data_IF_602114626842
#
_entry.id   IF_602114626842
#
_cell.length_a   1.000
_cell.length_b   1.000
_cell.length_c   1.000
_cell.angle_alpha   90.00
_cell.angle_beta   90.00
_cell.angle_gamma   90.00
#
_symmetry.space_group_name_H-M   'P 1'
#
loop_
_entity.id
_entity.type
_entity.pdbx_description
1 polymer ?
#
# COMPACT_ATOMS: atom_id res chain seq x y z
N UNK A 1 8.46 -20.38 1.02
CA UNK A 1 8.48 -19.38 0.41
C UNK A 1 8.88 -18.57 0.96
N UNK A 2 10.16 -17.77 -0.34
CA UNK A 2 11.48 -16.84 -0.21
C UNK A 2 10.92 -15.69 -0.53
N UNK A 3 10.01 -15.54 -1.67
CA UNK A 3 9.54 -14.26 -1.99
C UNK A 3 7.76 -14.16 -1.94
N UNK A 4 7.39 -13.27 -1.32
CA UNK A 4 5.66 -12.97 -1.78
C UNK A 4 5.48 -11.68 -2.67
N UNK A 5 5.11 -11.17 -3.82
CA UNK A 5 4.35 -10.05 -3.76
C UNK A 5 2.85 -9.69 -3.95
N UNK A 6 2.32 -8.47 -3.67
CA UNK A 6 1.30 -8.26 -3.05
C UNK A 6 0.56 -6.96 -4.22
N UNK A 7 0.23 -7.15 -5.46
CA UNK A 7 0.19 -6.73 -6.38
C UNK A 7 -1.87 -6.46 -6.54
N UNK A 8 -1.96 -5.23 -6.10
CA UNK A 8 -1.89 -3.93 -5.24
C UNK A 8 -2.02 -3.40 -3.47
N UNK A 9 -1.76 -3.04 -2.73
CA UNK A 9 -2.70 -2.38 -1.57
C UNK A 9 -3.86 -1.91 -1.99
N UNK A 10 -3.72 -1.24 -3.71
CA UNK A 10 -4.93 -0.46 -3.32
C UNK A 10 -6.01 -1.56 -3.43
N UNK A 11 -5.98 -2.82 -4.31
CA UNK A 11 -6.40 -3.57 -4.82
C UNK A 11 -7.41 -4.17 -3.46
N UNK A 12 -6.80 -3.89 -1.95
CA UNK A 12 -6.78 -4.76 -0.80
C UNK A 12 -8.23 -4.45 -0.30
N UNK A 13 -9.38 -4.24 -0.97
CA UNK A 13 -10.43 -4.11 -0.83
C UNK A 13 -10.93 -4.42 0.52
N UNK A 14 -11.77 -3.97 1.95
CA UNK A 14 -12.23 -4.59 2.97
C UNK A 14 -13.42 -5.41 2.50
N UNK A 15 -13.23 -6.52 2.94
CA UNK A 15 -14.63 -7.18 2.73
C UNK A 15 -15.62 -6.50 2.63
N UNK A 16 -16.42 -5.64 4.13
CA UNK A 16 -17.40 -5.12 4.28
C UNK A 16 -17.89 -4.02 2.91
N UNK A 17 -16.87 -3.49 2.20
CA UNK A 17 -16.52 -2.69 1.08
C UNK A 17 -17.44 -3.22 0.21
N UNK A 18 -16.75 -4.08 -0.18
CA UNK A 18 -17.30 -5.57 -1.41
C UNK A 18 -18.60 -5.87 -1.19
N UNK A 19 -18.74 -6.21 -0.47
CA UNK A 19 -20.22 -6.36 -0.11
C UNK A 19 -20.98 -5.26 0.66
N UNK A 20 -21.23 -3.89 0.49
CA UNK A 20 -21.61 -2.82 0.87
C UNK A 20 -22.21 -2.11 -0.67
N UNK A 21 -22.87 -1.58 -0.57
CA UNK A 21 -23.18 -0.19 -1.68
C UNK A 21 -22.01 0.67 -2.16
N UNK A 22 -22.03 0.65 -3.44
CA UNK A 22 -21.14 1.98 -4.10
C UNK A 22 -21.76 3.34 -3.30
N UNK A 23 -21.09 4.18 -3.30
CA UNK A 23 -21.27 5.09 -2.50
C UNK A 23 -21.47 5.24 -0.12
N UNK A 24 -21.44 4.19 -0.16
CA UNK A 24 -21.39 3.76 1.51
C UNK A 24 -19.99 4.28 1.91
N UNK A 25 -20.13 5.21 3.29
CA UNK A 25 -19.01 5.74 3.20
C UNK A 25 -18.71 5.28 4.69
N UNK A 26 -17.30 4.78 4.59
CA UNK A 26 -16.62 3.41 5.20
C UNK A 26 -15.09 4.24 5.92
N UNK A 27 -15.05 5.72 6.21
CA UNK A 27 -13.98 6.27 6.24
C UNK A 27 -12.77 5.53 7.06
N UNK A 28 -11.51 5.29 6.17
CA UNK A 28 -10.33 4.23 7.19
C UNK A 28 -10.07 3.24 7.23
N UNK A 29 -11.44 2.47 6.52
CA UNK A 29 -11.44 1.11 6.87
C UNK A 29 -10.30 0.11 6.13
N UNK A 30 -9.78 0.55 5.13
CA UNK A 30 -8.45 -0.07 4.43
C UNK A 30 -7.47 -0.23 5.08
N UNK A 31 -7.45 1.54 5.73
CA UNK A 31 -5.94 2.02 6.72
C UNK A 31 -5.85 0.95 7.97
N UNK A 32 -7.46 0.78 8.71
CA UNK A 32 -7.14 -0.26 10.02
C UNK A 32 -7.02 -1.53 9.56
N UNK A 33 -7.45 -2.22 8.37
CA UNK A 33 -7.03 -3.46 8.12
C UNK A 33 -5.47 -3.78 7.59
N UNK A 34 -5.22 -2.84 7.17
CA UNK A 34 -3.68 -2.59 6.84
C UNK A 34 -3.06 -2.59 8.19
N UNK A 35 -3.18 -2.26 9.05
CA UNK A 35 -2.25 -1.92 10.31
C UNK A 35 -2.47 -3.03 11.08
N UNK A 36 -3.96 -3.82 11.24
CA UNK A 36 -4.10 -5.10 11.93
C UNK A 36 -3.18 -5.94 11.09
N UNK A 37 -3.13 -6.62 10.05
CA UNK A 37 -2.78 -7.30 9.11
C UNK A 37 -0.62 -7.01 9.04
N UNK A 38 -0.46 -6.15 9.14
CA UNK A 38 0.86 -5.91 8.81
C UNK A 38 1.51 -6.25 10.47
N UNK A 39 0.70 -5.53 11.69
CA UNK A 39 1.01 -6.45 13.05
C UNK A 39 1.14 -7.95 13.20
N UNK A 40 0.41 -8.54 12.56
CA UNK A 40 0.23 -9.81 12.45
C UNK A 40 1.44 -10.58 11.56
N UNK A 41 1.60 -10.31 10.40
CA UNK A 41 2.06 -10.73 9.50
C UNK A 41 3.98 -10.32 9.59
N UNK A 42 4.15 -9.11 10.34
CA UNK A 42 5.66 -8.96 10.56
C UNK A 42 6.39 -10.01 11.15
N UNK A 43 5.78 -10.29 12.07
CA UNK A 43 6.68 -11.69 13.08
C UNK A 43 6.67 -12.96 12.44
N UNK A 44 5.66 -13.36 11.58
CA UNK A 44 6.04 -14.14 10.82
C UNK A 44 6.65 -14.20 9.31
N UNK A 45 6.83 -13.29 8.86
CA UNK A 45 7.79 -12.86 7.89
C UNK A 45 8.92 -13.04 8.31
N UNK A 46 9.46 -12.49 9.75
CA UNK A 46 10.84 -12.32 9.92
C UNK A 46 11.15 -13.79 10.17
N UNK A 47 10.13 -14.49 10.86
CA UNK A 47 10.75 -16.29 11.37
C UNK A 47 10.86 -16.77 10.24
N UNK A 48 9.84 -16.74 9.35
CA UNK A 48 10.19 -17.94 8.14
C UNK A 48 11.24 -16.82 7.00
N UNK A 49 11.96 -15.46 7.38
CA UNK A 49 12.94 -15.30 5.97
C UNK A 49 12.67 -14.85 4.98
N UNK A 50 11.38 -14.85 4.72
CA UNK A 50 10.54 -14.21 3.69
C UNK A 50 10.32 -13.17 3.46
N UNK A 51 10.83 -12.74 2.09
CA UNK A 51 11.01 -11.25 1.53
C UNK A 51 9.17 -10.66 1.09
N UNK A 52 9.00 -9.59 1.66
CA UNK A 52 7.66 -9.69 0.89
C UNK A 52 7.03 -8.06 0.63
N UNK A 53 7.27 -7.94 -0.57
CA UNK A 53 7.01 -6.95 -1.50
C UNK A 53 5.25 -6.33 -1.93
N UNK A 54 5.25 -4.97 -0.93
CA UNK A 54 3.74 -4.75 -1.47
C UNK A 54 3.87 -3.65 -3.11
N UNK A 55 3.08 -3.38 -4.01
CA UNK A 55 3.04 -2.91 -4.97
C UNK A 55 1.91 -2.20 -4.54
N UNK A 56 2.65 -0.12 -4.61
CA UNK A 56 1.17 0.72 -4.50
C UNK A 56 1.13 2.07 -5.06
N UNK A 57 -0.12 2.21 -5.44
CA UNK A 57 -0.25 3.38 -5.88
C UNK A 57 -0.15 4.62 -5.49
N UNK A 58 0.26 5.64 -6.11
CA UNK A 58 0.38 7.02 -5.85
C UNK A 58 -1.16 7.62 -5.88
N UNK A 59 -1.48 8.47 -5.16
CA UNK A 59 -2.72 9.44 -4.97
C UNK A 59 -2.56 10.85 -4.64
N UNK A 60 -3.42 11.76 -5.41
CA UNK A 60 -3.21 12.85 -4.17
C UNK A 60 -4.18 12.92 -3.15
N UNK A 61 -3.55 13.94 -1.79
CA UNK A 61 -4.51 14.18 -0.72
C UNK A 61 -5.06 15.81 -1.35
N UNK A 62 -6.14 15.91 -1.34
CA UNK A 62 -7.15 17.13 -1.15
C UNK A 62 -7.27 17.65 -0.26
N UNK A 63 -7.12 18.72 -0.55
CA UNK A 63 -6.80 19.97 0.34
C UNK A 63 -5.69 20.23 1.17
N UNK A 64 -4.51 20.17 0.60
CA UNK A 64 -3.36 20.21 0.70
C UNK A 64 -2.50 21.23 0.14
N UNK A 65 -2.68 22.20 0.29
CA UNK A 65 -2.27 23.86 0.36
C UNK A 65 -0.76 23.78 -0.20
N UNK A 66 0.14 23.33 0.62
CA UNK A 66 1.45 23.64 1.16
C UNK A 66 2.42 21.95 1.30
N UNK A 67 3.36 21.66 0.69
CA UNK A 67 4.06 20.78 0.53
C UNK A 67 3.90 19.99 -0.41
N UNK A 68 4.50 18.45 -0.27
CA UNK A 68 3.82 17.36 -1.49
C UNK A 68 2.51 16.45 -1.28
N UNK A 69 1.22 16.69 -1.97
CA UNK A 69 0.22 16.01 -2.00
C UNK A 69 0.09 15.01 -1.85
N UNK A 70 1.30 13.84 -2.67
CA UNK A 70 1.38 12.53 -2.69
C UNK A 70 1.14 11.75 -1.77
N UNK A 71 0.23 10.80 -1.59
CA UNK A 71 0.02 9.66 -0.65
C UNK A 71 0.27 8.54 -0.97
N UNK A 72 -0.30 7.33 -0.45
CA UNK A 72 -0.18 5.92 -1.12
C UNK A 72 -1.29 5.34 -0.32
N UNK A 73 -2.10 4.47 -1.09
CA UNK A 73 -3.27 3.78 -0.59
C UNK A 73 -2.76 2.93 0.81
N UNK A 74 -3.98 2.86 1.46
CA UNK A 74 -3.42 1.48 2.93
C UNK A 74 -3.27 1.92 4.63
N UNK A 75 -3.34 3.36 3.90
CA UNK A 75 -2.87 4.08 5.31
C UNK A 75 -1.77 4.28 5.47
N UNK A 76 -1.06 4.40 6.78
CA UNK A 76 0.20 4.92 7.49
C UNK A 76 0.93 3.61 7.85
N UNK A 77 0.56 2.52 7.86
CA UNK A 77 1.01 1.55 8.48
C UNK A 77 2.54 0.58 7.77
N UNK A 78 1.88 0.56 6.60
CA UNK A 78 3.00 0.23 5.21
C UNK A 78 4.57 0.75 5.53
N UNK A 79 4.35 2.49 5.56
CA UNK A 79 4.97 3.02 5.89
C UNK A 79 6.36 2.72 7.07
N UNK A 80 5.63 2.51 7.96
CA UNK A 80 6.28 1.94 9.54
C UNK A 80 6.59 0.48 9.48
N UNK A 81 6.26 -0.42 8.77
CA UNK A 81 6.92 -1.70 8.98
C UNK A 81 7.72 -2.08 7.32
N UNK A 82 7.58 -1.23 6.84
CA UNK A 82 8.40 -2.08 5.68
C UNK A 82 10.03 -1.52 5.87
N UNK A 83 10.76 -2.13 5.79
CA UNK A 83 12.19 -1.87 5.87
C UNK A 83 12.77 -0.89 4.84
N UNK A 84 12.06 -1.46 3.40
CA UNK A 84 12.62 -0.58 2.11
C UNK A 84 11.40 -0.04 1.37
N UNK A 85 11.44 0.87 1.33
CA UNK A 85 10.43 2.04 0.36
C UNK A 85 11.00 2.50 -1.20
N UNK A 86 10.54 2.28 -1.76
CA UNK A 86 10.47 2.00 -3.70
C UNK A 86 9.89 3.24 -4.18
N UNK A 87 10.58 4.46 -4.65
CA UNK A 87 9.60 5.44 -5.70
C UNK A 87 9.70 5.15 -6.95
N UNK A 88 9.19 4.82 -7.65
CA UNK A 88 9.68 4.51 -9.10
C UNK A 88 8.90 5.42 -10.07
N UNK A 89 9.55 5.76 -10.74
CA UNK A 89 9.47 7.01 -12.00
C UNK A 89 9.60 6.48 -13.34
N UNK A 90 8.57 6.60 -14.34
CA UNK A 90 9.23 6.73 -15.49
C UNK A 90 9.93 8.18 -15.97
N UNK A 91 11.05 8.18 -16.21
CA UNK A 91 11.56 9.98 -16.38
C UNK A 91 11.76 9.85 -17.99
N UNK A 92 12.73 9.16 -18.73
CA UNK A 92 12.91 9.17 -20.34
C UNK A 92 12.50 8.03 -21.16
N UNK A 93 12.79 8.24 -22.28
CA UNK A 93 12.65 7.00 -23.53
C UNK A 93 14.03 6.64 -23.64
N UNK A 94 14.60 5.12 -23.65
CA UNK A 94 15.80 4.73 -23.76
C UNK A 94 15.53 5.01 -25.41
N UNK A 95 16.04 5.77 -26.12
CA UNK A 95 16.24 5.84 -27.88
C UNK A 95 17.59 4.38 -28.32
N UNK A 96 17.47 3.47 -29.16
CA UNK A 96 18.12 2.29 -29.80
C UNK A 96 18.85 3.24 -31.00
N UNK A 97 20.01 3.86 -31.14
CA UNK A 97 20.62 4.52 -32.44
C UNK A 97 20.85 3.55 -33.10
#
# INVERSE_FOLDING_TARGET
IDIIVIDSVAALTPRSEIEGKMGDSKVGLQARLMSQALRKLTSTISKTGCCCIFINQLREKIGVMFGNPETTTGGNALKFYASIRLDIRRVSQIKEN
#
